data_IF_499879699615
#
_entry.id   IF_499879699615
#
_cell.length_a   1.000
_cell.length_b   1.000
_cell.length_c   1.000
_cell.angle_alpha   90.00
_cell.angle_beta   90.00
_cell.angle_gamma   90.00
#
_symmetry.space_group_name_H-M   'P 1'
#
loop_
_entity.id
_entity.type
_entity.pdbx_description
1 polymer ?
#
# COMPACT_ATOMS: atom_id res chain seq x y z
N UNK A 1 0.75 26.00 -10.75
CA UNK A 1 1.40 25.20 -9.16
C UNK A 1 0.89 23.79 -10.28
N UNK A 2 1.97 23.55 -11.13
CA UNK A 2 1.83 22.32 -11.99
C UNK A 2 2.07 20.47 -11.45
N UNK A 3 1.02 20.34 -12.07
CA UNK A 3 0.60 18.49 -11.05
C UNK A 3 1.94 18.29 -11.29
N UNK A 4 2.23 17.99 -10.23
CA UNK A 4 4.16 16.74 -10.25
C UNK A 4 3.62 15.29 -10.18
N UNK A 5 2.05 15.08 -9.91
CA UNK A 5 1.78 13.81 -9.68
C UNK A 5 1.82 13.07 -11.27
N UNK A 6 1.77 13.59 -12.15
CA UNK A 6 1.73 12.95 -13.67
C UNK A 6 2.28 11.93 -13.89
N UNK A 7 3.43 11.43 -13.58
CA UNK A 7 4.34 10.47 -13.92
C UNK A 7 4.82 9.40 -12.89
N UNK A 8 4.22 9.63 -11.59
CA UNK A 8 4.70 8.30 -10.44
C UNK A 8 4.15 7.59 -10.65
N UNK A 9 4.99 6.19 -10.52
CA UNK A 9 4.45 4.71 -10.80
C UNK A 9 3.63 4.82 -8.98
N UNK A 10 2.11 3.47 -9.47
CA UNK A 10 1.35 3.62 -8.04
C UNK A 10 1.23 2.04 -7.99
N UNK A 11 0.83 1.19 -7.17
CA UNK A 11 -0.19 0.23 -7.04
C UNK A 11 -0.59 0.48 -5.99
N UNK A 12 -2.22 -0.23 -6.24
CA UNK A 12 -3.25 0.07 -5.22
C UNK A 12 -4.22 -1.38 -5.40
N UNK A 13 -4.55 -2.00 -4.18
CA UNK A 13 -5.51 -3.16 -4.06
C UNK A 13 -6.87 -2.62 -3.01
N UNK A 14 -7.68 -3.34 -3.21
CA UNK A 14 -9.17 -3.20 -2.41
C UNK A 14 -9.14 -4.66 -1.41
N UNK A 15 -9.13 -4.04 -0.13
CA UNK A 15 -8.30 -5.03 0.81
C UNK A 15 -9.84 -5.70 1.21
N UNK A 16 -9.70 -7.35 0.91
CA UNK A 16 -10.33 -8.52 1.40
C UNK A 16 -10.46 -8.36 3.16
N UNK A 17 -11.62 -8.32 3.63
CA UNK A 17 -12.13 -8.75 5.29
C UNK A 17 -10.63 -9.35 6.17
N UNK A 18 -9.91 -10.25 5.44
CA UNK A 18 -8.46 -10.97 6.18
C UNK A 18 -7.25 -9.73 6.62
N UNK A 19 -7.43 -8.95 4.80
CA UNK A 19 -6.41 -8.39 5.24
C UNK A 19 -6.41 -6.82 5.58
N UNK A 20 -7.94 -6.31 5.45
CA UNK A 20 -8.09 -5.25 6.46
C UNK A 20 -7.92 -5.26 7.78
N UNK A 21 -7.68 -6.41 8.62
CA UNK A 21 -6.97 -6.03 10.05
C UNK A 21 -5.45 -5.95 10.13
N UNK A 22 -4.53 -6.92 9.51
CA UNK A 22 -3.70 -6.65 9.80
C UNK A 22 -2.63 -6.86 8.74
N UNK A 23 -2.77 -6.80 7.36
CA UNK A 23 -1.68 -6.63 6.12
C UNK A 23 -2.25 -6.88 4.74
N UNK A 24 -2.00 -7.01 3.69
CA UNK A 24 -1.78 -6.45 2.48
C UNK A 24 -1.39 -7.88 1.65
N UNK A 25 -2.08 -8.46 0.63
CA UNK A 25 -1.43 -9.66 -0.33
C UNK A 25 -1.58 -8.92 -1.50
N UNK A 26 -0.55 -8.76 -1.92
CA UNK A 26 -0.34 -8.88 -3.62
C UNK A 26 0.01 -10.46 -4.25
N UNK A 27 -0.74 -11.46 -4.53
CA UNK A 27 -0.81 -12.68 -5.15
C UNK A 27 -0.02 -12.38 -6.29
N UNK A 28 -0.60 -11.33 -7.32
CA UNK A 28 0.01 -11.04 -8.88
C UNK A 28 1.58 -9.97 -8.06
N UNK A 29 2.78 -10.86 -8.13
CA UNK A 29 3.90 -10.28 -7.97
C UNK A 29 4.08 -9.22 -9.08
N UNK A 30 3.55 -9.77 -10.20
CA UNK A 30 3.87 -8.58 -11.36
C UNK A 30 3.61 -7.31 -10.87
N UNK A 31 2.45 -7.40 -10.46
CA UNK A 31 1.63 -5.84 -10.27
C UNK A 31 2.83 -4.73 -9.13
N UNK A 32 3.29 -5.73 -8.54
CA UNK A 32 4.69 -5.27 -7.79
C UNK A 32 5.78 -5.46 -7.79
N UNK A 33 6.31 -5.44 -8.72
CA UNK A 33 7.58 -6.18 -9.22
C UNK A 33 8.80 -4.70 -9.73
N UNK A 34 7.90 -3.74 -10.72
CA UNK A 34 8.35 -2.54 -10.42
C UNK A 34 9.00 -1.78 -8.99
N UNK A 35 8.37 -2.01 -8.18
CA UNK A 35 8.72 -1.13 -6.56
C UNK A 35 9.57 -2.33 -5.65
N UNK A 36 9.42 -3.53 -5.94
CA UNK A 36 10.51 -4.18 -5.63
C UNK A 36 11.08 -5.41 -5.89
N UNK A 37 12.34 -5.69 -5.46
CA UNK A 37 13.10 -6.86 -6.09
C UNK A 37 12.65 -7.91 -5.64
N UNK A 38 11.78 -9.24 -5.86
CA UNK A 38 12.26 -10.47 -4.84
C UNK A 38 12.98 -11.57 -4.75
N UNK A 39 12.82 -11.40 -3.56
CA UNK A 39 13.95 -12.40 -2.72
C UNK A 39 13.34 -13.31 -1.67
N UNK A 40 12.81 -14.68 -2.11
CA UNK A 40 12.28 -15.91 -1.04
C UNK A 40 12.38 -15.55 -0.28
N UNK A 41 11.48 -15.67 0.89
CA UNK A 41 11.80 -15.60 2.63
C UNK A 41 12.71 -14.68 3.48
N UNK A 42 13.29 -13.38 2.23
CA UNK A 42 13.46 -11.80 2.54
C UNK A 42 12.32 -10.85 3.12
N UNK A 43 12.70 -10.85 4.21
CA UNK A 43 11.86 -9.79 5.35
C UNK A 43 12.24 -8.01 4.44
N UNK A 44 11.69 -7.00 4.47
CA UNK A 44 12.07 -6.07 3.85
C UNK A 44 11.24 -4.85 4.65
N UNK A 45 11.95 -3.63 4.48
CA UNK A 45 10.57 -2.39 4.97
C UNK A 45 10.36 -1.75 3.88
N UNK A 46 8.80 -1.55 4.09
CA UNK A 46 7.86 -0.63 3.40
C UNK A 46 7.60 0.74 4.17
N UNK A 47 8.54 1.93 3.83
CA UNK A 47 8.41 3.06 4.34
C UNK A 47 7.41 4.10 3.52
N UNK A 48 6.36 4.33 4.50
CA UNK A 48 5.45 5.34 3.82
C UNK A 48 4.93 6.45 4.38
N UNK A 49 4.61 7.43 3.85
CA UNK A 49 3.78 9.19 4.82
C UNK A 49 2.44 8.87 3.87
N UNK A 50 1.52 8.57 5.50
CA UNK A 50 0.52 8.64 4.82
C UNK A 50 -0.39 10.08 4.43
N UNK A 51 -1.60 10.10 3.98
CA UNK A 51 -2.18 11.87 3.47
C UNK A 51 -1.94 12.96 4.83
N UNK A 52 -1.83 12.50 5.91
CA UNK A 52 -1.66 13.39 7.23
C UNK A 52 -0.45 13.90 7.26
N UNK A 53 0.28 13.00 6.77
CA UNK A 53 2.37 13.34 6.53
C UNK A 53 2.86 12.46 8.18
N UNK A 54 1.84 11.58 8.70
CA UNK A 54 2.42 10.36 9.34
C UNK A 54 3.27 9.71 9.02
N UNK A 55 4.50 9.19 9.51
CA UNK A 55 5.01 8.13 8.78
C UNK A 55 4.73 6.91 9.38
N UNK A 56 5.24 5.90 8.60
CA UNK A 56 4.54 4.49 8.67
C UNK A 56 6.12 3.91 8.56
N UNK A 57 6.27 2.52 8.77
CA UNK A 57 7.20 1.33 8.36
C UNK A 57 6.39 0.02 9.00
N UNK A 58 6.29 -0.65 7.25
CA UNK A 58 5.63 -1.98 7.61
C UNK A 58 6.66 -2.84 7.19
N UNK A 59 6.15 -3.94 7.64
CA UNK A 59 7.43 -5.11 7.33
C UNK A 59 6.85 -5.97 6.11
N UNK A 60 7.08 -6.13 5.17
CA UNK A 60 7.02 -7.28 4.15
C UNK A 60 7.95 -8.53 3.90
N UNK A 61 7.70 -9.49 3.11
CA UNK A 61 7.89 -10.59 3.31
C UNK A 61 7.46 -11.10 1.91
N UNK A 62 8.41 -11.48 0.82
CA UNK A 62 8.15 -12.14 -0.57
C UNK A 62 7.90 -14.09 -0.58
N UNK A 63 7.00 -14.49 -0.56
CA UNK A 63 6.79 -16.00 -0.91
C UNK A 63 6.89 -16.64 -2.30
N UNK A 64 6.92 -18.00 -2.31
CA UNK A 64 6.63 -18.63 -3.36
C UNK A 64 5.77 -19.58 -2.71
N UNK A 65 4.51 -19.86 -3.83
CA UNK A 65 3.77 -21.04 -3.50
C UNK A 65 3.56 -21.68 -4.33
N UNK A 66 3.90 -23.13 -4.79
CA UNK A 66 3.13 -23.69 -6.06
C UNK A 66 2.32 -23.58 -7.02
N UNK A 67 0.90 -23.52 -5.97
CA UNK A 67 -0.08 -23.04 -6.28
C UNK A 67 -0.89 -21.54 -7.02
N UNK A 68 0.01 -20.96 -6.14
CA UNK A 68 -0.28 -19.17 -6.40
C UNK A 68 0.35 -18.57 -6.68
N UNK A 69 2.02 -19.22 -7.39
CA UNK A 69 3.30 -18.59 -7.48
C UNK A 69 4.39 -17.51 -7.14
N UNK A 70 4.28 -16.29 -7.25
CA UNK A 70 5.06 -15.71 -6.34
C UNK A 70 4.46 -14.28 -5.86
N UNK A 71 4.48 -14.24 -4.81
CA UNK A 71 3.36 -13.29 -3.85
C UNK A 71 4.40 -12.23 -2.49
N UNK A 72 3.54 -11.14 -2.54
CA UNK A 72 4.31 -10.63 -1.31
C UNK A 72 3.20 -10.08 -0.40
N UNK A 73 3.76 -10.36 0.74
CA UNK A 73 2.49 -9.76 2.19
C UNK A 73 3.29 -8.35 2.82
N UNK A 74 2.44 -7.83 2.97
CA UNK A 74 3.18 -6.56 3.80
C UNK A 74 2.09 -6.95 5.05
N UNK A 75 2.71 -6.72 6.46
CA UNK A 75 2.36 -6.72 7.47
C UNK A 75 2.02 -5.01 8.20
N UNK A 76 0.69 -4.49 8.88
CA UNK A 76 0.69 -3.27 9.18
C UNK A 76 -0.57 -3.09 10.22
N UNK A 77 -0.16 -4.37 11.35
CA UNK A 77 -2.03 -4.09 12.16
C UNK A 77 -1.92 -3.00 12.91
N UNK A 78 -0.64 -2.14 13.59
CA UNK A 78 -1.29 -0.97 14.42
C UNK A 78 -1.95 0.12 13.46
N UNK A 79 -1.35 0.48 11.96
CA UNK A 79 -1.38 1.59 11.25
C UNK A 79 -3.33 0.85 10.72
N UNK A 80 -3.46 -0.61 10.42
CA UNK A 80 -4.92 -0.71 10.10
C UNK A 80 -5.68 -0.54 11.29
N UNK A 81 -5.59 -0.36 12.48
CA UNK A 81 -6.19 -0.50 13.88
C UNK A 81 -6.55 1.17 13.64
N UNK A 82 -5.63 1.89 13.71
CA UNK A 82 -5.15 3.20 13.82
C UNK A 82 -6.51 4.45 12.99
N UNK A 83 -6.09 3.31 11.49
CA UNK A 83 -6.69 3.99 10.50
C UNK A 83 -8.16 3.50 10.19
N UNK A 84 -8.70 2.39 11.33
CA UNK A 84 -9.95 1.78 11.12
C UNK A 84 -10.11 1.12 9.83
N UNK A 85 -9.29 0.62 9.40
CA UNK A 85 -9.38 0.30 8.14
C UNK A 85 -10.60 -1.24 7.44
N UNK A 86 -10.89 -1.18 6.84
CA UNK A 86 -12.31 -1.60 6.22
C UNK A 86 -11.89 -2.88 4.95
N UNK A 87 -12.70 -3.82 5.36
CA UNK A 87 -13.02 -4.60 3.72
C UNK A 87 -13.40 -3.56 2.59
N UNK A 88 -13.12 -3.30 1.22
CA UNK A 88 -13.67 -2.65 0.02
C UNK A 88 -12.73 -1.58 0.08
N UNK A 89 -11.92 -1.13 1.16
CA UNK A 89 -11.00 0.05 1.34
C UNK A 89 -9.74 -0.15 0.24
N UNK A 90 -9.64 0.80 -1.00
CA UNK A 90 -8.94 0.76 -1.78
C UNK A 90 -7.40 1.68 -0.85
N UNK A 91 -6.45 0.81 -0.94
CA UNK A 91 -5.10 1.11 -0.03
C UNK A 91 -3.93 1.42 -1.83
N UNK A 92 -3.58 2.54 -1.90
CA UNK A 92 -2.79 3.03 -2.89
C UNK A 92 -1.48 3.53 -2.60
N UNK A 93 -0.40 2.88 -3.15
CA UNK A 93 0.88 3.34 -2.88
C UNK A 93 1.29 4.04 -4.19
N UNK A 94 2.07 5.24 -3.41
CA UNK A 94 2.48 5.88 -4.69
C UNK A 94 4.08 6.09 -4.23
N UNK A 95 4.93 5.83 -5.26
CA UNK A 95 5.97 6.09 -5.14
C UNK A 95 6.66 7.53 -5.17
N UNK A 96 7.04 7.99 -4.19
CA UNK A 96 8.08 9.15 -3.95
C UNK A 96 9.35 9.78 -4.87
N UNK A 97 10.05 10.39 -5.07
CA UNK A 97 10.95 11.14 -5.98
C UNK A 97 11.90 11.13 -4.82
N UNK A 98 12.48 9.85 -5.26
CA UNK A 98 14.23 9.97 -5.01
C UNK A 98 15.08 11.22 -4.88
N UNK A 99 15.24 11.97 -3.71
CA UNK A 99 15.87 13.13 -3.59
C UNK A 99 17.15 12.88 -3.90
N UNK A 100 18.06 13.20 -4.33
CA UNK A 100 19.45 13.11 -4.60
C UNK A 100 20.63 12.22 -3.48
N UNK A 101 19.70 12.15 -2.42
CA UNK A 101 20.91 12.18 -1.17
C UNK A 101 20.39 11.48 0.03
N UNK A 102 19.34 10.56 -0.03
CA UNK A 102 19.27 10.28 1.48
C UNK A 102 17.80 8.72 0.93
N UNK A 103 18.67 7.50 1.11
CA UNK A 103 18.35 6.61 1.44
C UNK A 103 18.27 5.48 0.22
N UNK A 104 18.79 4.11 0.01
CA UNK A 104 18.50 3.05 -0.54
C UNK A 104 17.18 2.81 -0.92
N UNK A 105 16.47 2.69 0.43
CA UNK A 105 15.02 2.13 0.12
C UNK A 105 13.87 3.63 -0.37
N UNK A 106 13.01 2.58 -1.14
CA UNK A 106 11.89 3.61 -1.48
C UNK A 106 11.16 4.05 -0.64
N UNK A 107 10.72 5.17 -0.90
CA UNK A 107 9.68 5.85 0.19
C UNK A 107 8.10 6.14 -0.61
N UNK A 108 7.14 5.89 -0.26
CA UNK A 108 5.74 6.11 -0.49
C UNK A 108 5.20 6.64 0.08
N UNK A 109 4.18 7.33 -1.03
CA UNK A 109 3.01 8.14 -0.43
C UNK A 109 1.72 6.84 -0.38
N UNK A 110 1.61 6.86 0.84
CA UNK A 110 -0.08 6.06 1.66
C UNK A 110 -1.44 6.84 1.11
N UNK A 111 -2.14 6.55 0.02
CA UNK A 111 -3.63 7.06 0.26
C UNK A 111 -4.84 5.54 0.11
N UNK A 112 -5.76 5.69 1.34
CA UNK A 112 -6.66 5.04 1.64
C UNK A 112 -8.09 5.84 0.95
N UNK A 113 -8.89 4.99 0.08
CA UNK A 113 -10.10 5.46 -0.55
C UNK A 113 -10.90 4.48 0.01
N UNK A 114 -12.36 4.96 0.90
CA UNK A 114 -13.46 4.58 1.17
C UNK A 114 -14.44 4.60 0.42
N UNK A 115 -15.60 3.61 -0.16
CA UNK A 115 -16.40 3.49 -0.73
C UNK A 115 -17.58 4.15 0.25
N UNK A 116 -18.29 5.41 0.57
CA UNK A 116 -19.44 5.52 1.38
C UNK A 116 -21.18 6.02 0.44
N UNK A 117 -21.81 5.60 1.21
CA UNK A 117 -23.23 5.28 0.48
C UNK A 117 -23.89 6.55 1.31
N UNK A 118 -23.98 7.70 0.45
CA UNK A 118 -24.46 9.34 0.63
C UNK A 118 -25.77 9.33 -0.60
N UNK A 119 -26.57 9.83 0.45
CA UNK A 119 -28.14 10.00 -0.77
C UNK A 119 -28.36 8.78 -1.74
N UNK A 120 -28.59 7.36 -0.93
CA UNK A 120 -28.52 6.05 -2.65
C UNK A 120 -27.40 6.22 -3.33
N UNK A 121 -26.49 7.34 -2.96
CA UNK A 121 -25.27 6.73 -4.30
C UNK A 121 -24.27 6.13 -3.57
N UNK A 122 -23.05 6.01 -4.42
CA UNK A 122 -22.10 5.30 -4.05
C UNK A 122 -20.90 6.63 -4.47
N UNK A 123 -20.35 7.17 -3.27
CA UNK A 123 -19.07 7.92 -3.33
C UNK A 123 -18.12 7.07 -2.68
N UNK A 124 -16.67 7.49 -3.39
CA UNK A 124 -15.50 7.78 -3.01
C UNK A 124 -14.45 8.58 -2.09
N UNK A 125 -14.42 8.88 -1.29
CA UNK A 125 -13.84 9.52 -0.80
C UNK A 125 -12.36 9.07 0.26
N UNK A 126 -11.47 10.07 0.24
CA UNK A 126 -9.91 9.56 0.80
C UNK A 126 -10.72 9.59 2.38
N UNK A 127 -10.15 8.40 2.71
CA UNK A 127 -10.03 8.60 4.71
C UNK A 127 -8.87 9.67 5.50
N UNK A 128 -8.95 10.31 5.81
CA UNK A 128 -8.34 11.23 6.59
C UNK A 128 -8.56 10.74 8.07
N UNK A 129 -7.91 9.94 8.75
CA UNK A 129 -8.04 9.82 10.16
C UNK A 129 -6.45 9.44 10.43
#
# INVERSE_FOLDING_TARGET
>A
MENQEQGRQSFSKHLTQSEAKDRIIFFSYTDVAPFFEFQEGYLFFVNVTDSLGKAWTFIGTFYTNPKIGKYVSIKWPQFSSEKGLKANDEVIFTERPRRKSKAPWKKFKLVIKRKMRLFGQDIWGELKV
#
